data_IF_208652102828
#
_entry.id   IF_208652102828
#
_cell.length_a   1.000
_cell.length_b   1.000
_cell.length_c   1.000
_cell.angle_alpha   90.00
_cell.angle_beta   90.00
_cell.angle_gamma   90.00
#
_symmetry.space_group_name_H-M   'P 1'
#
loop_
_entity.id
_entity.type
_entity.pdbx_description
1 polymer ?
#
# COMPACT_ATOMS: atom_id res chain seq x y z
N UNK A 1 4.04 -7.07 -10.15
CA UNK A 1 3.76 -8.69 -10.19
C UNK A 1 3.88 -8.90 -11.67
N UNK A 2 3.89 -8.87 -12.70
CA UNK A 2 3.78 -9.55 -13.86
C UNK A 2 4.75 -9.25 -14.60
N UNK A 3 5.59 -8.38 -14.69
CA UNK A 3 6.96 -8.05 -14.96
C UNK A 3 7.72 -8.71 -13.80
N UNK A 4 7.84 -9.14 -12.54
CA UNK A 4 9.02 -10.05 -11.77
C UNK A 4 8.58 -11.48 -12.68
N UNK A 5 7.35 -11.93 -12.58
CA UNK A 5 6.95 -13.57 -13.31
C UNK A 5 7.90 -13.58 -14.39
N UNK A 6 7.94 -12.77 -15.28
CA UNK A 6 9.14 -12.30 -16.51
C UNK A 6 9.95 -12.35 -16.59
N UNK A 7 10.87 -11.46 -15.44
CA UNK A 7 11.80 -11.83 -15.14
C UNK A 7 12.49 -11.49 -13.41
N UNK A 8 11.95 -12.61 -12.67
CA UNK A 8 12.56 -12.15 -11.61
C UNK A 8 13.54 -12.04 -10.50
N UNK A 9 14.62 -11.94 -11.74
CA UNK A 9 16.04 -11.34 -10.46
C UNK A 9 15.87 -10.19 -11.12
N UNK A 10 15.31 -8.98 -11.25
CA UNK A 10 15.19 -7.73 -11.86
C UNK A 10 14.92 -7.01 -10.74
N UNK A 11 14.02 -7.58 -9.40
CA UNK A 11 13.74 -6.99 -8.08
C UNK A 11 12.46 -6.27 -8.44
N UNK A 12 11.81 -6.69 -9.26
CA UNK A 12 9.92 -6.33 -9.64
C UNK A 12 9.09 -6.90 -8.18
N UNK A 13 9.29 -7.12 -7.66
CA UNK A 13 8.57 -8.09 -6.21
C UNK A 13 8.90 -7.27 -5.34
N UNK A 14 10.02 -5.99 -5.17
CA UNK A 14 10.04 -5.41 -3.97
C UNK A 14 10.02 -3.85 -4.65
N UNK A 15 9.45 -3.91 -5.54
CA UNK A 15 9.12 -2.52 -6.01
C UNK A 15 7.08 -2.55 -6.42
N UNK A 16 7.10 -3.69 -6.49
CA UNK A 16 5.66 -3.88 -6.59
C UNK A 16 4.58 -3.83 -4.87
N UNK A 17 5.89 -4.21 -3.83
CA UNK A 17 5.83 -4.11 -2.66
C UNK A 17 5.57 -2.22 -2.02
N UNK A 18 6.51 -1.37 -2.57
CA UNK A 18 6.55 -0.22 -2.78
C UNK A 18 5.35 0.24 -3.43
N UNK A 19 4.93 -0.32 -4.83
CA UNK A 19 3.45 0.40 -4.93
C UNK A 19 2.30 0.32 -4.36
N UNK A 20 2.59 -0.93 -3.43
CA UNK A 20 1.24 -1.06 -2.85
C UNK A 20 0.81 -0.47 -1.65
N UNK A 21 2.13 -0.44 -1.04
CA UNK A 21 2.56 0.56 0.57
C UNK A 21 2.33 2.14 -0.10
N UNK A 22 2.85 2.33 -1.44
CA UNK A 22 2.09 3.69 -1.47
C UNK A 22 0.72 3.54 -2.23
N UNK A 23 0.22 3.28 -2.33
CA UNK A 23 -1.08 3.06 -2.62
C UNK A 23 -1.90 3.54 -1.07
N UNK A 24 -1.49 2.33 -0.44
CA UNK A 24 -2.46 2.44 0.88
C UNK A 24 -2.35 3.67 1.79
N UNK A 25 -0.75 4.06 1.63
CA UNK A 25 -0.53 5.77 1.76
C UNK A 25 -1.64 6.82 1.83
N UNK A 26 -1.65 7.00 -0.44
CA UNK A 26 -2.73 7.49 -0.66
C UNK A 26 -4.17 7.79 0.06
N UNK A 27 -4.22 6.65 -0.12
CA UNK A 27 -5.93 6.30 0.39
C UNK A 27 -5.86 6.55 2.09
N UNK A 28 -5.03 6.36 2.75
CA UNK A 28 -5.15 7.25 3.98
C UNK A 28 -5.09 8.26 4.00
N UNK A 29 -4.28 9.30 3.24
CA UNK A 29 -4.34 10.55 3.38
C UNK A 29 -5.77 11.59 2.81
N UNK A 30 -6.83 10.33 1.91
CA UNK A 30 -8.17 10.78 1.47
C UNK A 30 -8.94 10.84 2.90
N UNK A 31 -9.18 9.43 3.15
CA UNK A 31 -9.30 9.52 4.66
C UNK A 31 -8.85 10.81 5.77
N UNK A 32 -8.21 10.73 5.96
CA UNK A 32 -7.73 11.87 6.75
C UNK A 32 -7.83 13.31 6.32
N UNK A 33 -7.66 13.32 4.83
CA UNK A 33 -8.05 14.74 4.50
C UNK A 33 -9.81 15.43 4.79
N UNK A 34 -10.09 14.71 5.83
CA UNK A 34 -11.94 14.73 5.80
C UNK A 34 -11.70 15.46 7.01
N UNK A 35 -10.65 15.31 7.66
CA UNK A 35 -10.46 15.71 9.30
C UNK A 35 -9.52 17.16 9.47
N UNK A 36 -9.49 17.89 8.12
CA UNK A 36 -8.49 19.03 7.75
C UNK A 36 -8.57 20.16 8.94
N UNK A 37 -8.59 19.98 9.84
CA UNK A 37 -8.99 21.94 10.78
C UNK A 37 -7.36 21.57 11.92
N UNK A 38 -7.06 20.48 11.73
CA UNK A 38 -6.11 20.51 13.17
C UNK A 38 -4.97 19.97 12.57
N UNK A 39 -4.55 19.24 11.50
CA UNK A 39 -3.45 19.37 11.09
C UNK A 39 -2.45 19.95 10.73
N UNK A 40 -3.02 21.67 10.25
CA UNK A 40 -2.20 22.52 9.78
C UNK A 40 -1.65 23.47 10.99
N UNK A 41 -1.45 23.44 11.87
CA UNK A 41 -1.09 23.71 13.33
C UNK A 41 0.42 23.86 13.55
N UNK A 42 0.77 25.16 13.22
CA UNK A 42 2.54 25.10 12.90
C UNK A 42 2.85 25.45 12.06
N UNK A 43 2.13 25.17 10.83
CA UNK A 43 3.13 25.57 9.51
C UNK A 43 2.87 26.85 9.04
N UNK A 44 4.12 27.40 8.56
CA UNK A 44 4.34 28.70 8.38
C UNK A 44 3.67 29.09 7.08
N UNK A 45 2.18 30.45 7.40
CA UNK A 45 1.22 30.66 6.40
C UNK A 45 1.69 30.78 5.32
N UNK A 46 3.24 31.14 4.75
CA UNK A 46 3.74 31.19 3.40
C UNK A 46 3.68 30.31 2.74
N UNK A 47 4.31 29.05 3.87
CA UNK A 47 4.37 27.40 3.05
C UNK A 47 3.28 27.44 2.45
N UNK A 48 2.10 27.85 3.71
CA UNK A 48 0.59 26.90 2.76
C UNK A 48 -0.19 27.60 1.96
N UNK A 49 0.33 29.10 2.10
CA UNK A 49 -0.15 30.03 0.61
C UNK A 49 0.48 29.18 -0.66
N UNK A 50 1.60 28.89 -0.50
CA UNK A 50 2.64 28.48 -2.06
C UNK A 50 1.66 27.22 -1.91
N UNK A 51 1.61 26.13 -1.03
CA UNK A 51 1.33 24.89 -1.22
C UNK A 51 -0.48 25.01 -1.94
N UNK A 52 -1.10 26.21 -1.32
CA UNK A 52 -2.41 26.34 -2.42
C UNK A 52 -2.73 26.78 -3.94
N UNK A 53 -1.24 27.76 -4.46
CA UNK A 53 -1.03 28.41 -5.22
C UNK A 53 -0.63 27.95 -6.25
N UNK A 54 0.40 27.00 -5.89
CA UNK A 54 1.49 26.16 -7.30
C UNK A 54 0.34 25.52 -7.57
N UNK A 55 -0.56 24.44 -7.30
CA UNK A 55 -1.68 23.62 -8.37
C UNK A 55 -1.78 24.41 -9.14
N UNK A 56 -2.56 25.57 -8.42
CA UNK A 56 -3.42 26.11 -9.56
C UNK A 56 -2.83 26.81 -10.12
N UNK A 57 -1.44 27.21 -10.18
CA UNK A 57 -0.83 27.63 -11.29
C UNK A 57 -0.88 26.48 -12.62
N UNK A 58 -0.22 25.49 -12.15
CA UNK A 58 0.26 24.47 -12.70
C UNK A 58 -0.76 23.88 -13.32
N UNK A 59 -1.99 23.63 -13.03
CA UNK A 59 -3.70 23.46 -13.62
C UNK A 59 -3.76 24.02 -14.78
N UNK A 60 -3.82 25.47 -14.22
CA UNK A 60 -4.03 27.22 -15.32
C UNK A 60 -3.21 26.52 -16.75
N UNK A 61 -1.79 26.28 -16.60
CA UNK A 61 -0.81 26.08 -17.59
C UNK A 61 -0.91 24.78 -18.09
N UNK A 62 -1.31 23.91 -17.44
CA UNK A 62 -2.13 22.70 -18.31
C UNK A 62 -2.90 22.65 -19.23
N UNK A 63 -3.92 23.73 -18.80
CA UNK A 63 -5.07 23.76 -19.22
C UNK A 63 -5.15 24.68 -20.80
N UNK A 64 -4.01 25.72 -20.13
CA UNK A 64 -3.33 26.53 -21.37
C UNK A 64 -2.72 25.95 -22.54
N UNK A 65 -2.06 24.60 -21.99
CA UNK A 65 -0.98 24.08 -23.20
C UNK A 65 -2.31 22.86 -23.91
N UNK A 66 -2.93 22.44 -23.14
CA UNK A 66 -4.30 21.42 -24.03
C UNK A 66 -4.90 22.70 -25.32
N UNK A 67 -5.29 23.81 -24.37
CA UNK A 67 -5.94 24.48 -25.63
C UNK A 67 -4.72 25.00 -27.01
N UNK A 68 -3.58 25.06 -26.60
CA UNK A 68 -2.56 25.61 -27.57
C UNK A 68 -2.27 24.68 -28.83
N UNK A 69 -2.38 23.48 -28.16
CA UNK A 69 -2.23 21.69 -28.74
C UNK A 69 -3.43 22.01 -29.30
N UNK A 70 -4.70 22.11 -29.44
CA UNK A 70 -5.92 22.22 -29.78
C UNK A 70 -5.86 23.26 -31.32
N UNK A 71 -5.55 24.32 -31.40
CA UNK A 71 -5.70 25.23 -31.74
C UNK A 71 -4.24 25.63 -32.91
N UNK A 72 -4.43 26.21 -33.86
CA UNK A 72 -3.26 27.02 -34.51
C UNK A 72 -2.42 27.50 -33.43
N UNK A 73 -0.96 27.22 -33.15
CA UNK A 73 0.03 27.76 -32.25
C UNK A 73 1.38 27.64 -32.87
N UNK A 74 2.25 28.69 -32.42
CA UNK A 74 3.79 28.39 -32.82
C UNK A 74 4.25 27.29 -31.78
N UNK A 75 5.39 27.10 -31.77
CA UNK A 75 6.52 26.03 -31.40
C UNK A 75 6.94 27.06 -30.22
N UNK A 76 7.48 28.25 -30.47
CA UNK A 76 7.66 29.33 -29.66
C UNK A 76 6.84 28.84 -28.14
N UNK A 77 5.17 29.47 -28.19
CA UNK A 77 4.36 29.72 -27.67
C UNK A 77 4.34 28.47 -26.59
N UNK A 78 4.46 26.84 -27.39
CA UNK A 78 3.99 25.71 -26.92
C UNK A 78 5.30 25.24 -25.79
N UNK A 79 7.06 25.76 -26.51
CA UNK A 79 7.78 25.67 -25.34
C UNK A 79 8.05 26.66 -24.63
N UNK A 80 7.17 27.96 -24.29
CA UNK A 80 6.71 28.74 -23.20
C UNK A 80 6.26 28.40 -22.00
N UNK A 81 5.38 27.47 -22.50
CA UNK A 81 4.21 26.69 -21.81
C UNK A 81 4.71 25.50 -20.39
N UNK A 82 5.57 25.28 -21.59
CA UNK A 82 6.21 24.01 -21.09
C UNK A 82 7.49 24.51 -20.05
N UNK A 83 8.11 25.73 -20.21
CA UNK A 83 8.92 25.98 -19.44
C UNK A 83 8.08 26.54 -18.22
N UNK A 84 7.25 27.34 -17.89
CA UNK A 84 6.63 27.49 -17.12
C UNK A 84 6.14 26.38 -15.92
N UNK A 85 5.29 25.14 -17.04
CA UNK A 85 5.11 24.01 -16.23
C UNK A 85 6.45 23.30 -15.58
N UNK A 86 7.27 23.47 -15.93
CA UNK A 86 8.74 22.96 -15.40
C UNK A 86 8.96 23.38 -14.49
N UNK A 87 8.97 25.01 -14.52
CA UNK A 87 9.22 25.88 -13.67
C UNK A 87 8.50 25.93 -12.70
N UNK A 88 6.81 25.84 -12.40
CA UNK A 88 6.12 25.21 -11.32
C UNK A 88 6.32 24.25 -10.26
N UNK A 89 6.52 23.05 -11.42
CA UNK A 89 7.08 21.57 -10.80
C UNK A 89 7.95 21.36 -10.28
N UNK A 90 9.17 22.00 -10.27
CA UNK A 90 10.83 22.76 -9.76
C UNK A 90 10.08 23.03 -8.07
N UNK A 91 8.89 23.96 -8.19
CA UNK A 91 8.67 25.11 -7.12
C UNK A 91 8.24 24.04 -6.65
N UNK A 92 7.27 23.04 -6.98
CA UNK A 92 6.15 22.34 -5.82
C UNK A 92 7.36 21.54 -5.09
N UNK A 93 8.31 20.82 -6.07
CA UNK A 93 9.18 19.97 -5.15
C UNK A 93 10.07 20.21 -4.52
N UNK A 94 10.69 21.73 -4.63
CA UNK A 94 11.47 23.27 -3.51
C UNK A 94 10.16 22.75 -2.10
N UNK A 95 9.09 23.17 -2.49
CA UNK A 95 8.27 23.62 -1.51
C UNK A 95 7.95 22.34 -0.79
N UNK A 96 7.78 21.53 -1.00
CA UNK A 96 7.93 19.88 -0.35
C UNK A 96 8.99 19.35 0.55
N UNK A 97 10.26 19.87 0.02
CA UNK A 97 11.44 19.54 0.91
C UNK A 97 11.44 20.48 1.63
N UNK A 98 10.80 21.96 1.39
CA UNK A 98 10.69 23.04 2.74
C UNK A 98 9.81 22.84 3.75
N UNK A 99 8.87 22.19 3.20
CA UNK A 99 7.73 21.39 4.51
C UNK A 99 7.86 20.40 5.37
N UNK A 100 8.59 19.18 4.38
CA UNK A 100 9.41 18.49 5.07
C UNK A 100 10.36 18.68 6.41
N UNK A 101 11.48 19.55 6.20
CA UNK A 101 12.57 20.36 7.14
C UNK A 101 11.80 20.95 8.16
N UNK A 102 10.91 22.07 7.99
CA UNK A 102 10.05 23.04 8.64
C UNK A 102 9.05 23.11 9.53
N UNK A 103 8.20 21.50 8.73
CA UNK A 103 6.79 21.17 9.21
C UNK A 103 7.09 19.59 9.23
N UNK A 104 7.73 18.47 9.73
CA UNK A 104 8.02 17.44 9.82
C UNK A 104 6.50 16.62 10.09
N UNK A 105 6.20 17.12 10.83
CA UNK A 105 4.73 16.76 11.29
C UNK A 105 3.51 16.70 10.31
N UNK A 106 3.73 18.02 9.81
CA UNK A 106 2.31 18.26 8.73
C UNK A 106 2.64 17.53 7.65
N UNK A 107 4.24 17.54 7.06
CA UNK A 107 4.69 16.54 6.24
C UNK A 107 4.44 14.85 6.03
N UNK A 108 4.38 13.78 7.23
CA UNK A 108 4.02 12.99 7.50
C UNK A 108 2.77 12.68 7.05
N UNK A 109 1.90 13.49 7.49
CA UNK A 109 0.81 13.43 7.13
C UNK A 109 -0.17 13.72 6.46
N UNK A 110 0.78 14.76 5.30
CA UNK A 110 0.77 15.61 3.91
C UNK A 110 0.93 14.84 2.38
N UNK A 111 2.02 14.33 2.95
CA UNK A 111 3.51 13.68 1.89
C UNK A 111 3.69 12.16 2.45
N UNK A 112 3.10 11.14 3.09
CA UNK A 112 4.01 10.16 3.50
C UNK A 112 4.90 9.45 2.55
N UNK A 113 5.58 9.40 2.80
CA UNK A 113 7.16 8.40 2.29
C UNK A 113 6.63 6.97 2.45
N UNK A 114 6.13 5.97 1.92
CA UNK A 114 5.82 4.55 2.19
C UNK A 114 7.04 4.16 2.19
N UNK A 115 7.42 3.61 3.40
CA UNK A 115 9.07 2.54 3.95
C UNK A 115 9.34 1.81 2.10
N UNK A 116 10.60 2.08 1.90
CA UNK A 116 11.69 1.14 0.63
C UNK A 116 11.20 -0.54 1.69
N UNK A 117 11.60 -1.43 0.60
CA UNK A 117 11.72 -2.65 1.37
C UNK A 117 13.08 -2.77 2.27
N UNK A 118 14.33 -1.98 1.87
CA UNK A 118 15.48 -1.82 2.95
C UNK A 118 15.00 -1.01 4.28
N UNK A 119 14.35 0.01 4.11
CA UNK A 119 13.45 0.26 5.39
C UNK A 119 12.83 -0.17 6.07
N UNK A 120 12.32 -1.00 5.95
CA UNK A 120 11.00 -2.19 6.36
C UNK A 120 12.44 -3.01 7.03
N UNK A 121 13.11 -3.50 6.29
CA UNK A 121 14.08 -4.71 6.68
C UNK A 121 15.12 -4.37 7.73
N UNK A 122 15.52 -2.57 7.70
CA UNK A 122 16.06 -2.65 8.84
C UNK A 122 15.64 -1.95 10.01
N UNK A 123 13.95 -1.07 9.93
CA UNK A 123 13.79 -0.42 10.61
C UNK A 123 12.41 -1.19 11.45
N UNK A 124 12.11 -2.44 11.00
CA UNK A 124 10.62 -3.14 11.29
C UNK A 124 11.37 -4.21 11.66
N UNK A 125 11.94 -4.85 10.92
CA UNK A 125 12.09 -6.25 11.00
C UNK A 125 13.29 -6.69 11.93
N UNK A 126 13.40 -8.00 13.00
CA UNK A 126 13.94 -8.56 13.36
C UNK A 126 14.11 -9.63 12.60
N UNK A 127 14.80 -10.69 13.61
CA UNK A 127 15.00 -11.78 12.52
C UNK A 127 13.95 -12.93 13.16
N UNK A 128 12.93 -12.68 13.90
CA UNK A 128 11.94 -13.40 14.66
C UNK A 128 10.40 -12.96 14.44
N UNK A 129 10.79 -11.76 12.84
CA UNK A 129 9.56 -11.29 12.68
C UNK A 129 9.42 -11.15 11.05
N UNK A 130 8.00 -11.78 11.00
CA UNK A 130 7.62 -11.76 9.16
C UNK A 130 6.58 -10.90 9.18
N UNK A 131 6.68 -10.06 7.80
CA UNK A 131 5.54 -9.15 7.46
C UNK A 131 4.93 -10.06 7.00
N UNK A 132 3.40 -10.31 6.74
CA UNK A 132 2.27 -11.07 5.33
C UNK A 132 1.47 -9.36 5.19
N UNK A 133 2.10 -8.91 3.93
CA UNK A 133 1.01 -8.22 2.89
C UNK A 133 0.60 -8.67 1.86
N UNK A 134 -0.68 -8.64 2.13
CA UNK A 134 -1.74 -8.76 1.09
C UNK A 134 -2.43 -7.57 -0.14
N UNK A 135 -2.49 -7.42 -0.82
CA UNK A 135 -2.79 -6.84 -2.40
C UNK A 135 -4.05 -8.41 -3.02
N UNK A 136 -5.21 -7.61 -2.80
CA UNK A 136 -6.25 -7.94 -3.37
C UNK A 136 -6.75 -7.13 -5.01
N UNK A 137 -6.37 -8.04 -6.24
CA UNK A 137 -7.02 -7.76 -7.36
C UNK A 137 -7.96 -8.03 -8.08
N UNK A 138 -8.32 -7.62 -9.25
CA UNK A 138 -9.27 -8.40 -9.84
C UNK A 138 -9.08 -9.67 -10.41
N UNK A 139 -8.25 -9.34 -11.07
CA UNK A 139 -7.82 -10.79 -11.90
C UNK A 139 -6.75 -11.94 -10.79
N UNK A 140 -5.91 -11.18 -10.09
CA UNK A 140 -5.35 -12.20 -9.40
C UNK A 140 -4.68 -11.22 -8.21
N UNK A 141 -4.19 -11.91 -7.11
CA UNK A 141 -4.01 -10.98 -5.35
C UNK A 141 -2.37 -11.51 -5.57
N UNK A 142 -2.02 -10.89 -4.64
CA UNK A 142 -0.88 -11.08 -4.02
C UNK A 142 -0.61 -11.36 -2.68
N UNK A 143 0.38 -12.10 -2.10
CA UNK A 143 0.94 -12.22 -0.68
C UNK A 143 2.50 -11.81 -1.01
N UNK A 144 3.30 -10.72 -0.29
CA UNK A 144 4.45 -10.93 0.09
C UNK A 144 4.55 -11.24 1.83
N UNK A 145 5.83 -12.08 1.82
CA UNK A 145 6.51 -12.68 2.81
C UNK A 145 7.31 -11.63 3.23
N UNK A 146 7.48 -10.39 3.75
CA UNK A 146 8.87 -10.14 4.15
C UNK A 146 9.76 -10.65 5.66
N UNK A 147 10.65 -10.84 5.76
CA UNK A 147 11.86 -11.24 6.16
C UNK A 147 12.89 -10.09 6.03
N UNK A 148 13.73 -9.83 7.66
CA UNK A 148 14.95 -8.94 7.46
C UNK A 148 15.98 -9.48 6.25
N UNK A 149 16.05 -10.36 5.94
CA UNK A 149 16.58 -11.09 4.34
C UNK A 149 16.26 -11.19 3.37
N UNK A 150 14.70 -11.14 3.26
CA UNK A 150 14.11 -11.79 2.04
C UNK A 150 12.64 -11.21 1.73
N UNK A 151 12.19 -11.54 0.46
CA UNK A 151 10.77 -11.20 0.19
C UNK A 151 10.41 -12.10 -1.22
N UNK A 152 10.01 -13.24 -0.29
CA UNK A 152 9.14 -14.01 -1.31
C UNK A 152 7.72 -13.73 -1.35
N UNK A 153 7.74 -14.05 -3.01
CA UNK A 153 5.79 -13.06 -3.12
C UNK A 153 5.18 -14.55 -3.67
N UNK A 154 4.14 -14.87 -3.86
CA UNK A 154 2.59 -15.44 -3.93
C UNK A 154 1.65 -15.29 -4.58
N UNK A 155 1.54 -15.70 -5.88
CA UNK A 155 0.07 -15.32 -6.26
C UNK A 155 -0.58 -15.85 -6.16
N UNK A 156 -1.95 -15.53 -5.50
CA UNK A 156 -3.19 -15.76 -4.87
C UNK A 156 -4.14 -15.49 -5.83
N UNK A 157 -5.46 -16.47 -5.51
CA UNK A 157 -6.80 -16.00 -6.57
C UNK A 157 -7.39 -14.15 -6.59
N UNK A 158 -8.02 -14.56 -7.54
CA UNK A 158 -8.81 -12.82 -7.48
C UNK A 158 -9.72 -12.29 -6.53
N UNK A 159 -9.73 -11.57 -5.83
CA UNK A 159 -10.21 -10.76 -4.82
C UNK A 159 -12.10 -11.36 -4.84
N UNK A 160 -12.33 -11.63 -5.33
CA UNK A 160 -13.78 -12.35 -5.83
C UNK A 160 -14.19 -13.25 -4.80
N UNK A 161 -13.22 -14.01 -5.39
CA UNK A 161 -12.88 -15.65 -4.60
C UNK A 161 -12.57 -15.42 -3.02
N UNK A 162 -11.18 -14.56 -2.81
CA UNK A 162 -10.79 -14.51 -1.49
C UNK A 162 -12.21 -13.73 -0.72
N UNK A 163 -12.97 -12.43 -1.45
CA UNK A 163 -13.96 -12.16 -0.17
C UNK A 163 -15.26 -13.23 -0.16
N UNK A 164 -14.95 -13.92 -0.81
CA UNK A 164 -16.70 -14.76 -1.22
C UNK A 164 -16.09 -15.78 -0.06
N UNK A 165 -14.87 -16.43 0.72
CA UNK A 165 -14.39 -17.32 1.26
C UNK A 165 -14.25 -16.53 2.75
N UNK A 166 -13.90 -15.25 2.98
CA UNK A 166 -13.78 -14.34 3.82
C UNK A 166 -15.32 -14.22 4.44
N UNK A 167 -16.33 -14.15 3.89
CA UNK A 167 -17.69 -13.83 4.16
C UNK A 167 -18.17 -14.83 4.49
N UNK A 168 -17.69 -16.10 3.98
CA UNK A 168 -18.00 -17.40 4.97
C UNK A 168 -17.30 -18.11 6.36
N UNK A 169 -16.22 -17.04 6.32
CA UNK A 169 -15.98 -17.21 7.71
C UNK A 169 -16.15 -16.11 8.72
N UNK A 170 -16.52 -15.26 8.18
CA UNK A 170 -16.81 -14.18 9.60
C UNK A 170 -18.04 -14.82 10.43
N UNK A 171 -19.05 -15.49 9.95
CA UNK A 171 -20.24 -16.17 11.28
C UNK A 171 -19.69 -16.97 11.96
N UNK A 172 -18.70 -18.02 11.68
CA UNK A 172 -18.18 -19.22 12.38
C UNK A 172 -17.15 -18.61 13.97
N UNK A 173 -16.96 -17.45 13.72
CA UNK A 173 -16.71 -16.69 14.83
C UNK A 173 -17.38 -16.59 16.07
N UNK A 174 -18.68 -16.13 15.50
CA UNK A 174 -19.79 -16.05 16.58
C UNK A 174 -20.27 -17.30 17.02
N UNK A 175 -20.35 -18.79 17.01
CA UNK A 175 -21.07 -19.62 17.02
C UNK A 175 -19.59 -20.71 17.91
N UNK A 176 -19.68 -20.42 19.00
CA UNK A 176 -18.76 -22.07 19.61
C UNK A 176 -19.30 -23.26 19.17
N UNK A 177 -18.55 -24.01 18.13
CA UNK A 177 -18.36 -24.84 17.18
C UNK A 177 -17.67 -25.82 17.17
N UNK A 178 -16.72 -26.74 17.58
CA UNK A 178 -15.92 -27.45 16.59
C UNK A 178 -16.30 -28.25 15.17
N UNK A 179 -17.60 -27.59 14.50
CA UNK A 179 -17.98 -27.76 13.40
C UNK A 179 -17.22 -26.65 12.21
N UNK A 180 -16.51 -26.18 12.94
CA UNK A 180 -16.60 -24.54 12.05
C UNK A 180 -15.16 -25.21 11.23
N UNK A 181 -14.18 -25.65 10.98
CA UNK A 181 -12.79 -26.21 10.50
C UNK A 181 -13.11 -26.19 9.16
N UNK A 182 -13.90 -26.71 8.83
CA UNK A 182 -14.21 -26.98 7.56
C UNK A 182 -15.03 -25.33 6.56
N UNK A 183 -15.25 -24.37 7.02
CA UNK A 183 -15.48 -23.14 6.29
C UNK A 183 -14.37 -22.50 6.84
N UNK A 184 -13.37 -22.24 7.85
CA UNK A 184 -12.10 -22.00 7.89
C UNK A 184 -10.94 -22.17 6.88
N UNK A 185 -10.65 -23.33 6.59
CA UNK A 185 -10.36 -24.25 6.01
C UNK A 185 -10.00 -23.42 4.52
N UNK A 186 -10.89 -23.36 3.51
CA UNK A 186 -10.17 -22.72 2.05
C UNK A 186 -10.22 -21.47 2.24
N UNK A 187 -10.33 -20.24 3.42
CA UNK A 187 -9.40 -18.88 3.39
C UNK A 187 -8.16 -19.59 4.14
N UNK A 188 -8.01 -20.09 5.04
CA UNK A 188 -6.80 -20.42 5.73
C UNK A 188 -5.38 -20.90 4.40
N UNK A 189 -6.25 -21.60 3.70
CA UNK A 189 -5.34 -22.55 2.33
C UNK A 189 -5.20 -21.64 1.40
N UNK A 190 -6.03 -20.33 1.08
CA UNK A 190 -5.56 -19.60 0.03
C UNK A 190 -4.76 -18.62 0.73
N UNK A 191 -5.03 -17.87 1.81
CA UNK A 191 -4.37 -17.05 2.50
C UNK A 191 -2.65 -17.42 2.69
N UNK A 192 -2.32 -18.88 4.20
CA UNK A 192 -1.39 -19.44 4.68
C UNK A 192 -0.64 -20.09 4.18
N UNK A 193 -1.05 -20.90 3.52
CA UNK A 193 -0.70 -22.32 2.71
C UNK A 193 0.51 -21.76 2.26
N UNK A 194 0.67 -20.61 1.27
CA UNK A 194 1.46 -20.73 0.47
C UNK A 194 2.85 -20.58 1.45
N UNK A 195 2.51 -19.99 2.83
CA UNK A 195 3.86 -19.55 3.92
C UNK A 195 4.01 -20.10 4.87
N UNK A 196 3.11 -21.41 4.67
CA UNK A 196 3.07 -22.00 6.22
C UNK A 196 4.22 -22.79 6.65
N UNK A 197 5.03 -23.06 5.92
CA UNK A 197 6.45 -23.34 6.59
C UNK A 197 7.42 -22.25 7.15
N UNK A 198 6.92 -21.02 6.36
CA UNK A 198 7.87 -19.99 7.13
C UNK A 198 7.03 -18.78 8.37
N UNK A 199 6.06 -19.40 8.72
CA UNK A 199 5.44 -19.30 10.05
C UNK A 199 5.64 -19.65 11.44
N UNK A 200 6.26 -20.74 11.29
CA UNK A 200 6.80 -21.47 12.08
C UNK A 200 6.92 -20.59 14.28
N UNK A 201 7.65 -20.30 15.04
CA UNK A 201 7.59 -19.72 16.12
C UNK A 201 7.37 -18.27 15.41
N UNK A 202 7.40 -17.24 14.25
CA UNK A 202 7.90 -16.35 14.11
C UNK A 202 6.78 -15.22 14.91
N UNK A 203 6.92 -13.83 14.90
CA UNK A 203 5.93 -12.93 15.10
C UNK A 203 5.46 -12.56 14.19
N UNK A 204 4.04 -12.67 13.75
CA UNK A 204 3.65 -12.41 12.50
C UNK A 204 2.96 -10.68 12.81
N UNK A 205 3.81 -10.09 11.60
CA UNK A 205 2.40 -8.78 11.25
C UNK A 205 1.82 -9.18 10.05
N UNK A 206 0.65 -8.76 10.46
CA UNK A 206 -0.19 -8.83 9.34
C UNK A 206 -0.59 -7.17 8.42
N UNK A 207 -0.44 -7.32 6.84
CA UNK A 207 -1.29 -5.91 6.81
C UNK A 207 -2.34 -6.51 5.73
N UNK A 208 -3.58 -6.67 6.04
CA UNK A 208 -4.56 -6.47 5.04
C UNK A 208 -5.00 -5.86 4.10
N UNK A 209 -5.70 -6.31 3.41
CA UNK A 209 -6.19 -5.94 2.31
C UNK A 209 -7.96 -5.99 1.99
N UNK A 210 -8.85 -4.47 1.49
CA UNK A 210 -9.98 -4.77 1.93
C UNK A 210 -10.59 -5.49 2.71
N UNK A 211 -11.12 -6.67 2.63
CA UNK A 211 -11.98 -7.46 3.56
C UNK A 211 -11.55 -8.22 4.56
N UNK A 212 -9.86 -8.66 4.19
CA UNK A 212 -8.68 -9.21 4.97
C UNK A 212 -8.52 -8.09 6.27
N UNK A 213 -8.62 -7.13 6.20
CA UNK A 213 -8.37 -6.15 7.09
C UNK A 213 -9.16 -6.27 8.39
N UNK A 214 -10.37 -6.91 8.09
CA UNK A 214 -11.26 -7.06 9.62
C UNK A 214 -11.50 -8.57 9.75
N UNK A 215 -10.72 -9.35 8.88
CA UNK A 215 -10.79 -11.10 9.04
C UNK A 215 -9.41 -11.12 9.94
N UNK A 216 -9.90 -12.02 11.61
CA UNK A 216 -8.82 -11.80 12.35
C UNK A 216 -7.60 -13.66 11.95
N UNK A 217 -6.66 -12.73 10.98
CA UNK A 217 -6.00 -13.77 9.92
C UNK A 217 -5.54 -14.27 11.33
N UNK A 218 -4.82 -14.06 12.74
CA UNK A 218 -4.35 -15.03 13.40
C UNK A 218 -5.56 -16.04 13.82
N UNK A 219 -6.18 -16.11 13.64
CA UNK A 219 -7.41 -17.38 14.08
C UNK A 219 -7.35 -18.32 13.24
N UNK A 220 -6.93 -18.16 11.84
CA UNK A 220 -7.03 -18.91 10.60
C UNK A 220 -6.11 -20.40 10.96
N UNK A 221 -6.72 -21.60 10.79
CA UNK A 221 -5.70 -22.77 10.89
C UNK A 221 -4.44 -22.93 10.26
N UNK A 222 -3.36 -22.98 10.54
CA UNK A 222 -2.25 -23.02 9.81
C UNK A 222 -2.19 -24.40 8.94
N UNK A 223 -2.25 -24.50 7.52
CA UNK A 223 -2.70 -25.49 6.63
C UNK A 223 -1.52 -26.87 7.25
N UNK A 224 -1.20 -27.86 7.64
CA UNK A 224 -0.54 -28.79 7.66
C UNK A 224 -0.55 -28.95 8.95
N UNK A 225 -0.67 -28.11 9.85
CA UNK A 225 -0.36 -27.92 11.51
C UNK A 225 -1.01 -28.80 12.01
N UNK A 226 -2.61 -29.71 11.84
CA UNK A 226 -2.96 -30.43 12.30
C UNK A 226 -2.78 -31.64 13.14
N UNK A 227 -2.17 -30.90 14.15
CA UNK A 227 -1.87 -32.07 15.40
C UNK A 227 -3.63 -32.54 15.72
N UNK A 228 -3.57 -33.79 15.39
CA UNK A 228 -4.70 -34.52 15.74
C UNK A 228 -4.31 -35.00 16.95
N UNK A 229 -4.75 -34.16 18.09
CA UNK A 229 -5.12 -34.37 19.57
C UNK A 229 -6.00 -35.69 19.33
N UNK A 230 -5.59 -36.78 19.67
CA UNK A 230 -6.17 -37.76 19.82
C UNK A 230 -6.34 -37.84 21.49
N UNK A 231 -7.25 -37.38 22.36
CA UNK A 231 -7.99 -37.55 23.50
C UNK A 231 -7.77 -39.27 23.98
N UNK A 232 -7.20 -39.91 24.26
CA UNK A 232 -7.56 -41.03 24.61
C UNK A 232 -7.91 -41.00 26.44
#
# INVERSE_FOLDING_TARGET
MQLHQQNPSQGYDAQALHASESSRARSLLELLSEAKADIRQGVDPKLLEQERSLPQQLNAFEHRKYQLVSSQHTEQELDEIKQKIDTVLAQLKQLEAQIRTTSPRYAELKYPEPLNLQQIQQQVLDDDTLILEYSLGKKRSYLWAVTKNSIPSYVLPPRSEIEAAAQTFRPSLTRNSAANLASELPLSQMLLAPVANQLGNKRLLIVGDGVLQYVPLAALPIPGNIKMSVSH
#
